data_IF_998088668133
#
_entry.id   IF_998088668133
#
_cell.length_a   1.000
_cell.length_b   1.000
_cell.length_c   1.000
_cell.angle_alpha   90.00
_cell.angle_beta   90.00
_cell.angle_gamma   90.00
#
_symmetry.space_group_name_H-M   'P 1'
#
loop_
_entity.id
_entity.type
_entity.pdbx_description
1 polymer ?
#
# COMPACT_ATOMS: atom_id res chain seq x y z
N UNK A 1 17.97 -48.19 10.38
CA UNK A 1 16.75 -47.65 10.39
C UNK A 1 16.30 -46.06 11.38
N UNK A 2 16.67 -45.79 11.82
CA UNK A 2 16.59 -44.77 13.22
C UNK A 2 16.78 -43.59 12.76
N UNK A 3 18.09 -43.69 11.75
CA UNK A 3 18.58 -42.49 11.72
C UNK A 3 18.02 -41.54 9.98
N UNK A 4 17.05 -42.58 9.43
CA UNK A 4 16.57 -42.03 8.39
C UNK A 4 15.22 -41.58 8.86
N UNK A 5 14.46 -41.64 9.57
CA UNK A 5 13.04 -41.23 10.51
C UNK A 5 13.26 -40.00 11.08
N UNK A 6 14.62 -39.75 11.21
CA UNK A 6 14.93 -38.53 12.76
C UNK A 6 15.17 -37.32 10.77
N UNK A 7 15.98 -37.57 9.94
CA UNK A 7 15.90 -36.66 9.06
C UNK A 7 14.77 -36.65 8.42
N UNK A 8 13.94 -37.16 8.11
CA UNK A 8 12.59 -37.05 7.52
C UNK A 8 11.35 -36.21 8.27
N UNK A 9 11.74 -36.15 9.60
CA UNK A 9 10.68 -35.57 10.43
C UNK A 9 11.18 -33.90 10.05
N UNK A 10 12.49 -33.89 10.15
CA UNK A 10 13.09 -32.40 10.33
C UNK A 10 13.28 -31.60 8.85
N UNK A 11 13.08 -32.36 7.92
CA UNK A 11 12.50 -31.93 6.46
C UNK A 11 11.19 -31.32 6.78
N UNK A 12 10.61 -32.17 7.02
CA UNK A 12 8.73 -31.86 7.25
C UNK A 12 8.39 -30.56 8.51
N UNK A 13 9.37 -30.24 8.91
CA UNK A 13 9.47 -28.95 9.58
C UNK A 13 9.82 -27.57 9.27
N UNK A 14 10.44 -27.89 7.88
CA UNK A 14 10.71 -26.53 7.66
C UNK A 14 10.39 -25.77 6.65
N UNK A 15 9.21 -26.69 6.34
CA UNK A 15 8.02 -26.20 5.37
C UNK A 15 6.86 -25.39 5.91
N UNK A 16 7.03 -25.42 7.17
CA UNK A 16 5.40 -24.42 7.77
C UNK A 16 5.94 -23.24 8.36
N UNK A 17 7.38 -22.76 7.89
CA UNK A 17 7.69 -21.42 8.79
C UNK A 17 7.69 -20.53 7.33
N UNK A 18 7.53 -20.89 6.51
CA UNK A 18 7.44 -19.73 5.45
C UNK A 18 6.24 -19.08 4.81
N UNK A 19 4.89 -19.53 5.48
CA UNK A 19 3.77 -19.22 5.00
C UNK A 19 3.47 -18.07 6.83
N UNK A 20 4.07 -18.13 7.63
CA UNK A 20 4.03 -17.64 8.72
C UNK A 20 4.21 -15.98 8.40
N UNK A 21 5.47 -16.05 7.61
CA UNK A 21 6.32 -14.63 7.86
C UNK A 21 5.86 -13.49 6.48
N UNK A 22 5.07 -13.95 6.05
CA UNK A 22 4.41 -13.43 4.78
C UNK A 22 3.27 -12.35 5.51
N UNK A 23 2.89 -13.02 6.39
CA UNK A 23 1.29 -12.53 6.60
C UNK A 23 1.65 -12.05 8.47
N UNK A 24 2.69 -12.58 9.21
CA UNK A 24 3.52 -11.33 10.09
C UNK A 24 4.02 -9.66 9.59
N UNK A 25 4.69 -10.01 8.21
CA UNK A 25 4.96 -8.82 7.72
C UNK A 25 3.74 -7.76 7.20
N UNK A 26 2.74 -8.69 6.83
CA UNK A 26 1.36 -8.03 6.27
C UNK A 26 0.81 -7.10 7.78
N UNK A 27 1.23 -7.75 8.85
CA UNK A 27 0.43 -7.25 10.22
C UNK A 27 1.36 -6.17 10.79
N UNK A 28 2.84 -6.40 10.88
CA UNK A 28 3.78 -5.10 11.24
C UNK A 28 3.37 -4.14 10.07
N UNK A 29 2.79 -4.20 8.92
CA UNK A 29 2.39 -3.09 7.87
C UNK A 29 1.22 -2.06 8.40
N UNK A 30 0.36 -3.25 8.43
CA UNK A 30 -1.03 -2.52 9.18
C UNK A 30 -0.80 -1.91 10.79
N UNK A 31 0.01 -2.56 11.66
CA UNK A 31 0.47 -1.61 12.97
C UNK A 31 1.29 -0.78 12.60
N UNK A 32 1.58 -0.56 11.72
CA UNK A 32 3.00 0.72 11.80
C UNK A 32 1.58 1.78 10.61
N UNK A 33 0.55 1.12 9.73
CA UNK A 33 -0.25 2.49 9.11
C UNK A 33 -0.85 3.00 10.64
N UNK A 34 -1.32 1.92 11.33
CA UNK A 34 -2.59 2.27 12.47
C UNK A 34 -1.72 3.17 13.47
N UNK A 35 -0.55 3.57 13.45
CA UNK A 35 0.85 4.25 14.25
C UNK A 35 0.93 5.54 13.43
N UNK A 36 0.10 5.83 12.40
CA UNK A 36 0.55 6.70 10.91
C UNK A 36 1.88 7.37 10.89
N UNK A 37 2.40 5.81 10.39
CA UNK A 37 4.25 5.76 10.47
C UNK A 37 4.58 5.43 9.06
N UNK A 38 3.24 6.14 7.87
CA UNK A 38 3.47 6.04 6.33
C UNK A 38 4.52 5.85 5.62
N UNK A 39 5.62 6.18 6.19
CA UNK A 39 7.14 6.68 5.30
C UNK A 39 7.28 4.31 5.64
N UNK A 40 7.17 4.22 6.77
CA UNK A 40 7.27 2.80 6.96
C UNK A 40 6.96 1.81 6.76
N UNK A 41 5.46 2.29 6.96
CA UNK A 41 4.46 1.48 6.07
C UNK A 41 4.50 0.87 4.90
N UNK A 42 4.87 2.18 4.13
CA UNK A 42 5.03 1.92 2.70
C UNK A 42 6.43 1.28 2.30
N UNK A 43 8.02 1.46 3.16
CA UNK A 43 8.83 0.44 2.98
C UNK A 43 8.45 -0.78 3.13
N UNK A 44 7.74 -1.21 4.24
CA UNK A 44 7.41 -2.62 4.50
C UNK A 44 6.53 -3.37 3.57
N UNK A 45 5.43 -2.48 2.97
CA UNK A 45 4.62 -3.34 2.06
C UNK A 45 5.28 -3.49 0.57
N UNK A 46 6.42 -2.50 0.20
CA UNK A 46 6.70 -2.48 -1.11
C UNK A 46 7.84 -3.71 -0.80
N UNK A 47 8.43 -4.36 0.31
CA UNK A 47 9.32 -5.38 0.89
C UNK A 47 8.42 -6.62 0.53
N UNK A 48 7.38 -6.48 0.69
CA UNK A 48 6.33 -7.30 0.87
C UNK A 48 5.41 -7.56 -0.99
N UNK A 49 5.54 -6.88 -2.07
CA UNK A 49 5.36 -7.01 -2.78
C UNK A 49 5.16 -7.95 -3.69
N UNK A 50 6.44 -8.56 -3.59
CA UNK A 50 7.25 -9.49 -4.56
C UNK A 50 6.06 -10.76 -4.39
N UNK A 51 5.97 -10.96 -2.86
CA UNK A 51 5.26 -12.13 -2.51
C UNK A 51 4.02 -12.24 -2.29
N UNK A 52 3.13 -10.75 -2.82
CA UNK A 52 1.97 -10.59 -1.96
C UNK A 52 0.86 -12.53 -2.84
N UNK A 53 1.04 -12.45 -3.42
CA UNK A 53 0.98 -14.01 -4.46
C UNK A 53 0.66 -14.73 -3.51
N UNK A 54 1.86 -14.79 -2.79
CA UNK A 54 1.49 -16.10 -1.42
C UNK A 54 0.65 -15.79 -0.61
N UNK A 55 0.10 -14.53 -0.39
CA UNK A 55 -0.84 -14.38 0.79
C UNK A 55 -2.29 -14.82 0.37
N UNK A 56 -3.89 -14.93 1.39
CA UNK A 56 -4.57 -15.33 1.03
C UNK A 56 -5.35 -14.55 0.28
N UNK A 57 -6.30 -14.60 -0.43
CA UNK A 57 -7.31 -13.71 -1.25
C UNK A 57 -7.37 -13.17 -0.31
N UNK A 58 -8.56 -12.55 1.00
CA UNK A 58 -8.72 -11.40 1.88
C UNK A 58 -7.46 -10.80 2.34
N UNK A 59 -6.38 -11.24 2.66
CA UNK A 59 -5.25 -10.44 3.26
C UNK A 59 -4.61 -9.84 1.79
N UNK A 60 -4.38 -10.35 0.67
CA UNK A 60 -4.30 -9.70 -0.56
C UNK A 60 -4.77 -8.31 -0.94
N UNK A 61 -6.40 -7.81 -0.50
CA UNK A 61 -7.58 -7.25 -0.13
C UNK A 61 -6.92 -6.12 0.49
N UNK A 62 -6.37 -6.65 1.65
CA UNK A 62 -6.00 -6.15 2.82
C UNK A 62 -4.43 -5.49 2.41
N UNK A 63 -3.77 -5.74 1.94
CA UNK A 63 -2.57 -5.60 1.75
C UNK A 63 -2.73 -4.27 0.47
N UNK A 64 -3.32 -4.67 -0.94
CA UNK A 64 -3.55 -3.19 -1.76
C UNK A 64 -4.74 -2.37 -1.04
N UNK A 65 -5.43 -2.43 0.24
CA UNK A 65 -5.89 -1.40 0.68
C UNK A 65 -5.53 -0.02 1.36
N UNK A 66 -4.04 -1.27 2.63
CA UNK A 66 -3.02 -0.39 2.84
C UNK A 66 -2.10 0.14 2.54
N UNK A 67 -1.88 -0.37 1.20
CA UNK A 67 -0.90 0.03 -0.22
C UNK A 67 -1.22 1.39 -0.36
N UNK A 68 -2.77 1.02 -1.13
CA UNK A 68 -3.51 2.45 -1.72
C UNK A 68 -3.34 3.46 -0.72
N UNK A 69 -4.23 3.23 0.39
CA UNK A 69 -4.47 4.28 1.66
C UNK A 69 -2.93 5.00 2.37
N UNK A 70 -2.11 4.08 2.25
CA UNK A 70 -0.43 4.36 2.41
C UNK A 70 0.15 5.57 1.18
N UNK A 71 0.34 5.04 0.37
CA UNK A 71 0.06 6.15 -0.90
C UNK A 71 -0.45 7.44 -1.10
N UNK A 72 -1.80 6.80 -0.68
CA UNK A 72 -2.63 8.45 -0.64
C UNK A 72 -2.47 9.41 0.11
N UNK A 73 -1.81 8.91 1.46
CA UNK A 73 -1.98 10.15 2.61
C UNK A 73 0.02 10.63 2.38
N UNK A 74 0.77 10.30 1.42
CA UNK A 74 1.96 10.47 1.58
C UNK A 74 1.59 11.24 -0.16
N UNK A 75 1.03 11.03 -0.91
CA UNK A 75 0.52 11.77 -2.16
C UNK A 75 0.99 11.30 -3.06
N UNK A 76 1.23 10.11 -3.93
CA UNK A 76 1.45 9.35 -4.20
C UNK A 76 0.08 8.81 -4.97
N UNK A 77 -0.73 9.71 -5.73
CA UNK A 77 -2.08 9.64 -6.07
C UNK A 77 -2.43 8.76 -7.00
N UNK A 78 -1.47 8.43 -7.64
CA UNK A 78 -1.28 7.39 -9.26
C UNK A 78 -1.48 6.55 -8.43
N UNK A 79 -0.52 6.04 -7.83
CA UNK A 79 -0.39 4.48 -6.89
C UNK A 79 -1.40 4.55 -6.49
N UNK A 80 -1.93 5.32 -5.30
CA UNK A 80 -3.10 5.29 -4.77
C UNK A 80 -4.12 4.60 -4.91
N UNK A 81 -4.60 5.36 -6.16
CA UNK A 81 -5.59 4.81 -7.41
C UNK A 81 -5.59 3.74 -7.83
N UNK A 82 -4.25 3.38 -8.40
CA UNK A 82 -4.19 2.32 -8.70
C UNK A 82 -4.27 0.90 -7.79
N UNK A 83 -3.87 0.92 -6.49
CA UNK A 83 -3.99 -0.01 -5.17
C UNK A 83 -5.54 -0.01 -5.11
N UNK A 84 -6.19 1.20 -4.55
CA UNK A 84 -7.31 1.01 -3.99
C UNK A 84 -8.24 0.69 -4.96
N UNK A 85 -7.92 0.62 -6.73
CA UNK A 85 -9.31 -0.16 -7.29
C UNK A 85 -8.77 -1.57 -7.46
N UNK A 86 -8.11 -1.99 -6.83
CA UNK A 86 -7.54 -3.35 -6.65
C UNK A 86 -8.20 -3.98 -5.61
N UNK A 87 -7.72 -3.24 -4.36
CA UNK A 87 -8.61 -3.64 -3.12
C UNK A 87 -9.96 -3.59 -3.65
N UNK A 88 -11.09 -2.31 -4.46
CA UNK A 88 -11.89 -2.66 -4.58
C UNK A 88 -12.47 -3.93 -5.26
N UNK A 89 -11.69 -4.21 -6.00
CA UNK A 89 -11.70 -5.11 -7.38
C UNK A 89 -12.24 -6.37 -6.51
N UNK A 90 -11.33 -6.62 -5.34
CA UNK A 90 -11.40 -8.16 -4.47
C UNK A 90 -12.55 -8.11 -3.76
N UNK A 91 -12.75 -6.93 -3.16
CA UNK A 91 -14.42 -6.30 -2.13
C UNK A 91 -15.55 -6.82 -2.92
N UNK A 92 -15.44 -6.27 -4.21
CA UNK A 92 -16.86 -6.65 -4.88
C UNK A 92 -16.58 -7.64 -5.58
N UNK A 93 -15.34 -8.78 -5.80
CA UNK A 93 -16.25 -10.77 -6.42
C UNK A 93 -16.31 -10.97 -5.14
N UNK A 94 -15.99 -10.77 -3.69
CA UNK A 94 -16.41 -11.03 -2.87
C UNK A 94 -16.59 -10.08 -1.60
N UNK A 95 -17.88 -10.16 -1.29
CA UNK A 95 -18.51 -8.54 0.28
C UNK A 95 -17.99 -9.38 0.98
N UNK A 96 -17.17 -8.70 1.95
CA UNK A 96 -16.75 -8.65 3.23
C UNK A 96 -15.13 -9.11 2.91
N UNK A 97 -14.79 -8.92 2.60
CA UNK A 97 -12.62 -9.02 2.21
C UNK A 97 -12.35 -7.95 3.43
N UNK A 98 -13.23 -6.49 3.25
CA UNK A 98 -12.46 -5.17 3.70
C UNK A 98 -13.28 -5.21 4.90
N UNK A 99 -12.85 -4.85 6.02
CA UNK A 99 -13.78 -3.77 7.14
C UNK A 99 -14.29 -2.84 6.51
N UNK A 100 -15.85 -3.02 7.12
CA UNK A 100 -17.28 -1.43 6.71
C UNK A 100 -15.97 -0.03 6.94
N UNK A 101 -15.66 0.15 7.85
CA UNK A 101 -14.91 1.53 7.76
C UNK A 101 -14.25 1.67 6.69
N UNK A 102 -12.82 1.05 6.52
CA UNK A 102 -11.97 0.80 5.40
C UNK A 102 -12.66 1.13 4.03
N UNK A 103 -13.52 0.18 3.61
CA UNK A 103 -14.59 0.59 2.52
C UNK A 103 -15.16 1.92 2.48
N UNK A 104 -15.23 2.18 3.49
CA UNK A 104 -16.17 4.36 3.32
C UNK A 104 -14.55 5.05 3.26
N UNK A 105 -13.70 4.81 3.45
CA UNK A 105 -12.32 5.30 3.43
C UNK A 105 -11.92 5.23 1.92
N UNK A 106 -11.98 3.84 1.15
CA UNK A 106 -11.14 3.52 0.35
C UNK A 106 -12.16 4.83 -1.06
N UNK A 107 -13.56 4.43 -0.45
CA UNK A 107 -14.37 4.96 -1.90
C UNK A 107 -14.08 6.58 -1.96
N UNK A 108 -14.28 7.17 -0.40
CA UNK A 108 -14.23 8.33 -0.36
C UNK A 108 -13.18 8.52 -1.08
N UNK A 109 -11.88 8.15 -0.93
CA UNK A 109 -10.70 8.69 -1.55
C UNK A 109 -10.87 8.19 -2.92
N UNK A 110 -11.20 7.49 -3.65
CA UNK A 110 -11.12 6.79 -4.99
C UNK A 110 -12.25 7.61 -5.59
N UNK A 111 -13.18 8.11 -5.08
CA UNK A 111 -14.02 9.22 -5.48
C UNK A 111 -13.47 10.55 -5.90
N UNK A 112 -12.70 10.82 -4.75
CA UNK A 112 -11.90 12.07 -4.73
C UNK A 112 -10.93 12.23 -6.13
N UNK A 113 -9.91 11.02 -6.42
CA UNK A 113 -9.01 11.10 -6.97
C UNK A 113 -9.68 10.80 -9.08
N UNK A 114 -10.53 10.21 -8.73
CA UNK A 114 -11.62 9.91 -10.01
C UNK A 114 -12.31 11.08 -10.02
N UNK A 115 -12.92 12.06 -9.66
CA UNK A 115 -13.38 13.26 -9.43
C UNK A 115 -12.59 14.43 -10.26
N UNK A 116 -10.47 13.83 -9.86
CA UNK A 116 -9.73 14.94 -10.59
C UNK A 116 -9.71 14.24 -12.11
N UNK A 117 -9.45 12.68 -12.07
CA UNK A 117 -8.93 12.71 -13.15
C UNK A 117 -10.15 12.82 -14.68
N UNK A 118 -11.73 12.88 -14.15
CA UNK A 118 -12.76 13.10 -15.14
C UNK A 118 -12.48 14.37 -15.23
N UNK A 119 -12.48 15.20 -14.56
CA UNK A 119 -12.70 16.51 -14.78
C UNK A 119 -11.53 17.43 -15.27
N UNK A 120 -10.05 16.74 -15.40
CA UNK A 120 -8.16 17.60 -15.29
C UNK A 120 -7.51 16.35 -16.39
N UNK A 121 -8.27 14.55 -16.23
CA UNK A 121 -7.46 13.73 -17.05
C UNK A 121 -6.49 13.32 -15.84
N UNK A 122 -5.73 12.15 -16.79
CA UNK A 122 -5.14 11.64 -15.60
C UNK A 122 -4.00 12.06 -15.71
N UNK A 123 -3.37 13.18 -16.23
CA UNK A 123 -2.04 13.80 -16.45
C UNK A 123 -1.92 14.73 -14.93
N UNK A 124 -3.49 14.91 -14.31
CA UNK A 124 -3.45 15.75 -13.10
C UNK A 124 -2.92 14.93 -12.26
N UNK A 125 -2.97 13.49 -12.00
CA UNK A 125 -2.18 12.94 -10.65
C UNK A 125 -1.01 12.85 -11.35
N UNK A 126 -0.36 12.83 -12.11
CA UNK A 126 0.82 13.04 -12.62
C UNK A 126 1.70 13.90 -11.86
N UNK A 127 1.20 15.03 -11.51
CA UNK A 127 1.91 16.58 -10.70
C UNK A 127 2.13 15.73 -9.41
N UNK A 128 1.12 14.79 -8.37
CA UNK A 128 1.68 14.34 -7.78
C UNK A 128 2.94 13.86 -7.40
N UNK A 129 3.38 13.57 -6.33
CA UNK A 129 4.57 13.16 -6.03
C UNK A 129 4.91 11.60 -6.13
N UNK A 130 5.90 11.64 -6.85
CA UNK A 130 6.35 9.76 -7.60
C UNK A 130 7.32 9.04 -6.27
N UNK A 131 6.72 7.45 -6.52
CA UNK A 131 7.80 6.99 -5.15
C UNK A 131 9.24 6.82 -5.64
N UNK A 132 9.95 7.29 -4.66
CA UNK A 132 11.44 7.63 -4.38
C UNK A 132 11.90 9.18 -5.14
N UNK A 133 10.47 9.88 -5.34
CA UNK A 133 11.05 11.16 -5.36
C UNK A 133 11.49 12.23 -3.84
N UNK A 134 12.26 12.88 -3.59
CA UNK A 134 12.73 13.49 -2.68
C UNK A 134 11.74 14.28 -2.45
N UNK A 135 11.55 14.71 -1.15
CA UNK A 135 11.14 15.67 -0.97
C UNK A 135 11.34 17.38 -1.81
N UNK A 136 10.21 17.94 -2.42
CA UNK A 136 10.81 18.70 -3.07
C UNK A 136 11.80 20.29 -2.33
N UNK A 137 12.59 21.13 -2.76
CA UNK A 137 13.32 21.74 -2.08
C UNK A 137 12.16 23.01 -1.80
N UNK A 138 12.29 23.52 -0.34
CA UNK A 138 11.26 24.29 0.31
C UNK A 138 11.00 25.35 -0.97
N UNK A 139 9.84 25.48 -1.72
CA UNK A 139 10.19 26.78 -2.90
C UNK A 139 10.82 28.04 -2.30
N UNK A 140 11.79 28.27 -3.16
CA UNK A 140 12.26 29.87 -2.86
C UNK A 140 11.70 30.44 -2.70
N UNK A 141 11.50 31.42 -1.57
CA UNK A 141 11.00 33.15 -1.64
C UNK A 141 11.15 33.41 -2.72
N UNK A 142 10.11 33.66 -3.53
CA UNK A 142 10.21 34.44 -4.74
C UNK A 142 10.82 36.07 -4.34
N UNK A 143 11.60 36.52 -4.64
CA UNK A 143 12.09 37.60 -4.61
C UNK A 143 11.33 38.60 -5.05
N UNK A 144 10.53 38.99 -3.78
CA UNK A 144 9.98 40.49 -4.21
C UNK A 144 10.37 41.34 -4.86
N UNK A 145 10.04 41.48 -5.85
CA UNK A 145 10.49 42.87 -6.78
C UNK A 145 10.04 43.94 -5.79
N UNK A 146 11.10 45.14 -5.74
CA UNK A 146 11.09 46.02 -4.85
C UNK A 146 10.38 46.80 -5.63
N UNK A 147 9.45 47.75 -5.33
CA UNK A 147 9.15 48.57 -6.72
C UNK A 147 10.19 50.05 -7.21
N UNK A 148 10.03 49.70 -8.48
CA UNK A 148 11.57 50.88 -8.54
C UNK A 148 10.86 52.52 -8.49
N UNK A 149 12.34 52.91 -7.77
CA UNK A 149 11.32 54.46 -7.24
C UNK A 149 11.48 55.44 -8.47
#
# INVERSE_FOLDING_TARGET
>A
MRNALALVALVSFATLVGCSTYRDELVRSQQSFEQNQHERTLGLLRALEPDVFKLATPEQAQYAYLRGMTDYRIGYRSDARHWLSIAKAYDDASPGMLPTDWKARMTEALDEMNGVVYGEGLSALATSRKPGEDTPPPASPVNAVAPAK
#
